data_IF_742112977050
#
_entry.id   IF_742112977050
#
_cell.length_a   1.000
_cell.length_b   1.000
_cell.length_c   1.000
_cell.angle_alpha   90.00
_cell.angle_beta   90.00
_cell.angle_gamma   90.00
#
_symmetry.space_group_name_H-M   'P 1'
#
loop_
_entity.id
_entity.type
_entity.pdbx_description
1 polymer ?
#
# COMPACT_ATOMS: atom_id res chain seq x y z
N UNK A 1 4.78 -1.64 19.72
CA UNK A 1 5.24 -2.39 18.51
C UNK A 1 5.24 -1.53 17.28
N UNK A 2 5.96 -1.77 16.35
CA UNK A 2 6.36 -0.85 15.17
C UNK A 2 6.23 -1.85 13.46
N UNK A 3 5.53 -1.49 12.78
CA UNK A 3 5.03 -1.97 11.44
C UNK A 3 5.49 -1.04 10.47
N UNK A 4 6.11 -1.90 9.31
CA UNK A 4 6.59 -1.21 7.99
C UNK A 4 6.17 -1.88 6.96
N UNK A 5 5.00 -0.89 6.50
CA UNK A 5 4.34 -1.70 4.94
C UNK A 5 5.03 -0.90 3.60
N UNK A 6 4.78 -1.47 2.98
CA UNK A 6 5.75 -1.21 1.35
C UNK A 6 4.14 -1.02 0.64
N UNK A 7 3.91 -0.23 -0.36
CA UNK A 7 2.65 -0.01 -1.14
C UNK A 7 2.73 -1.33 -1.97
N UNK A 8 1.71 -1.80 -2.72
CA UNK A 8 1.46 -2.55 -3.76
C UNK A 8 1.82 -2.02 -5.30
N UNK A 9 1.92 -2.95 -6.06
CA UNK A 9 2.53 -2.52 -7.66
C UNK A 9 1.64 -1.66 -7.89
N UNK A 10 2.46 -0.88 -8.97
CA UNK A 10 1.93 0.15 -9.50
C UNK A 10 1.98 0.06 -11.30
N UNK A 11 1.44 0.17 -12.27
CA UNK A 11 1.49 0.29 -13.59
C UNK A 11 3.17 0.35 -14.10
N UNK A 12 3.85 1.00 -13.36
CA UNK A 12 4.79 1.82 -13.80
C UNK A 12 6.24 0.39 -13.78
N UNK A 13 5.79 -0.10 -12.49
CA UNK A 13 6.43 -1.35 -12.03
C UNK A 13 6.03 -2.91 -12.55
N UNK A 14 5.10 -3.20 -13.03
CA UNK A 14 4.61 -3.74 -13.90
C UNK A 14 5.09 -3.43 -15.32
N UNK A 15 5.66 -2.39 -15.95
CA UNK A 15 6.89 -1.96 -16.89
C UNK A 15 8.04 -2.01 -16.31
N UNK A 16 8.31 -2.35 -15.30
CA UNK A 16 9.78 -1.99 -15.17
C UNK A 16 10.72 -0.87 -14.99
N UNK A 17 9.68 0.21 -15.24
CA UNK A 17 10.07 1.73 -15.86
C UNK A 17 10.80 1.88 -14.01
N UNK A 18 11.77 2.96 -14.01
CA UNK A 18 12.29 3.55 -12.76
C UNK A 18 11.52 4.55 -12.50
N UNK A 19 10.56 5.24 -11.33
CA UNK A 19 9.59 6.12 -11.02
C UNK A 19 10.65 7.14 -10.17
N UNK A 20 11.85 7.58 -9.77
CA UNK A 20 12.28 8.58 -9.22
C UNK A 20 10.73 8.65 -7.83
N UNK A 21 10.93 10.21 -7.61
CA UNK A 21 9.94 10.99 -7.34
C UNK A 21 8.29 11.18 -7.92
N UNK A 22 8.38 10.04 -9.05
CA UNK A 22 6.92 9.95 -10.07
C UNK A 22 5.62 9.95 -9.08
N UNK A 23 4.50 10.48 -9.05
CA UNK A 23 3.53 10.03 -8.32
C UNK A 23 2.74 9.34 -9.67
N UNK A 24 2.65 8.22 -9.08
CA UNK A 24 1.75 6.60 -9.94
C UNK A 24 1.20 6.13 -9.02
N UNK A 25 0.02 5.21 -9.45
CA UNK A 25 -1.31 4.92 -9.06
C UNK A 25 -1.05 3.11 -9.16
N UNK A 26 -1.57 2.88 -7.97
CA UNK A 26 -1.61 1.33 -7.86
C UNK A 26 -2.48 0.96 -9.03
N UNK A 27 -1.92 -0.28 -9.51
CA UNK A 27 -2.61 -1.13 -10.89
C UNK A 27 -3.49 -2.25 -9.61
N UNK A 28 -4.57 -3.07 -10.63
CA UNK A 28 -5.40 -3.71 -9.76
C UNK A 28 -4.99 -4.77 -9.29
N UNK A 29 -3.74 -5.35 -8.90
CA UNK A 29 -2.75 -5.99 -8.48
C UNK A 29 -2.13 -5.19 -7.38
N UNK A 30 -2.24 -3.92 -7.10
CA UNK A 30 -1.69 -3.57 -6.23
C UNK A 30 -2.64 -3.22 -5.10
N UNK A 31 -3.24 -2.72 -5.62
CA UNK A 31 -5.54 -3.08 -4.49
C UNK A 31 -5.47 -4.25 -3.78
N UNK A 32 -5.25 -5.67 -4.76
CA UNK A 32 -5.56 -6.74 -4.11
C UNK A 32 -4.57 -7.25 -3.45
N UNK A 33 -3.20 -6.29 -3.00
CA UNK A 33 -1.94 -6.63 -2.31
C UNK A 33 -2.54 -5.70 -0.70
N UNK A 34 -3.04 -4.69 -1.51
CA UNK A 34 -3.26 -4.26 -0.32
C UNK A 34 -4.65 -4.04 0.58
N UNK A 35 -5.48 -4.98 0.14
CA UNK A 35 -6.36 -5.93 0.76
C UNK A 35 -6.26 -7.15 1.48
N UNK A 36 -5.21 -7.95 0.84
CA UNK A 36 -4.58 -9.36 1.52
C UNK A 36 -3.56 -9.12 3.28
N UNK A 37 -3.29 -7.47 3.14
CA UNK A 37 -2.58 -7.15 3.87
C UNK A 37 -3.18 -6.49 4.84
N UNK A 38 -4.28 -5.99 4.74
CA UNK A 38 -5.45 -5.51 5.54
C UNK A 38 -5.93 -6.89 6.52
N UNK A 39 -6.02 -7.94 5.41
CA UNK A 39 -7.06 -8.90 6.25
C UNK A 39 -6.04 -9.82 7.00
N UNK A 40 -4.83 -10.09 6.61
CA UNK A 40 -3.78 -10.15 7.52
C UNK A 40 -4.04 -10.05 8.94
N UNK A 41 -3.78 -8.51 8.42
CA UNK A 41 -3.77 -7.48 10.01
C UNK A 41 -4.59 -7.31 10.85
N UNK A 42 -6.55 -8.03 10.06
CA UNK A 42 -7.32 -7.83 10.74
C UNK A 42 -7.49 -9.50 11.36
N UNK A 43 -6.56 -10.56 11.05
CA UNK A 43 -6.95 -12.09 11.88
C UNK A 43 -5.51 -12.07 12.61
N UNK A 44 -4.42 -11.45 12.51
CA UNK A 44 -3.91 -11.12 13.52
C UNK A 44 -4.26 -10.03 14.93
N UNK A 45 -5.32 -9.66 14.76
CA UNK A 45 -5.49 -9.04 15.75
C UNK A 45 -5.03 -7.61 16.31
N UNK A 46 -3.84 -7.23 14.93
CA UNK A 46 -3.34 -5.99 15.14
C UNK A 46 -4.18 -4.42 15.06
N UNK A 47 -4.04 -4.07 15.98
CA UNK A 47 -4.57 -2.51 16.05
C UNK A 47 -3.92 -1.42 16.64
N UNK A 48 -3.63 -0.05 15.34
CA UNK A 48 -2.96 1.06 14.64
C UNK A 48 -3.66 2.14 16.21
N UNK A 49 -2.52 2.82 16.70
CA UNK A 49 -3.31 3.56 17.48
C UNK A 49 -3.30 5.10 15.91
N UNK A 50 -1.64 5.32 15.54
CA UNK A 50 -1.16 6.06 14.76
C UNK A 50 -0.58 5.88 13.25
N UNK A 51 -0.67 5.77 12.78
CA UNK A 51 -0.26 5.69 11.29
C UNK A 51 0.08 6.68 10.25
N UNK A 52 1.14 6.41 9.65
CA UNK A 52 2.02 7.77 8.86
C UNK A 52 2.37 6.92 7.62
N UNK A 53 1.23 7.33 6.73
CA UNK A 53 1.70 7.55 5.09
C UNK A 53 2.58 7.85 4.69
N UNK A 54 3.60 7.55 3.58
CA UNK A 54 3.93 8.48 2.77
C UNK A 54 3.85 8.91 1.56
N UNK A 55 3.38 9.83 0.86
CA UNK A 55 2.45 10.16 -0.32
C UNK A 55 1.24 9.78 -0.52
N UNK A 56 0.41 10.03 -1.40
CA UNK A 56 -0.68 9.89 -2.19
C UNK A 56 -1.22 8.29 -2.47
N UNK A 57 -0.40 7.09 -1.81
CA UNK A 57 -0.59 5.74 -1.51
C UNK A 57 -2.14 5.57 -0.68
N UNK A 58 -2.35 6.55 -0.58
CA UNK A 58 -4.14 6.22 0.14
C UNK A 58 -4.74 6.92 -0.44
N UNK A 59 -5.16 5.80 -1.55
CA UNK A 59 -6.80 5.73 -2.00
C UNK A 59 -7.84 4.96 -1.69
N UNK A 60 -8.01 5.14 -0.20
CA UNK A 60 -9.25 4.42 0.37
C UNK A 60 -10.37 5.83 0.87
N UNK A 61 -11.60 5.67 0.18
CA UNK A 61 -12.33 6.66 0.96
C UNK A 61 -13.06 6.31 2.59
N UNK A 62 -12.66 7.19 3.05
CA UNK A 62 -13.51 7.29 4.58
C UNK A 62 -14.69 6.59 4.56
#
# INVERSE_FOLDING_TARGET
MLYIIRHGETELNSKHVLQGRSDNELDSKGFDQSRKAAEWLKKEGISFTNVCPSGKIYQGTA
#
